data_IF_675517009957
#
_entry.id   IF_675517009957
#
_cell.length_a   1.000
_cell.length_b   1.000
_cell.length_c   1.000
_cell.angle_alpha   90.00
_cell.angle_beta   90.00
_cell.angle_gamma   90.00
#
_symmetry.space_group_name_H-M   'P 1'
#
loop_
_entity.id
_entity.type
_entity.pdbx_description
1 polymer ?
2 non-polymer ?
3 non-polymer ?
4 water ?
#
# COMPACT_ATOMS: atom_id res chain seq x y z
N UNK A 1 12.09 -30.61 -5.96
CA UNK A 1 10.69 -30.21 -6.15
C UNK A 1 10.58 -28.80 -6.71
N UNK A 2 9.36 -28.26 -6.73
CA UNK A 2 9.20 -26.93 -7.28
C UNK A 2 9.71 -25.85 -6.32
N UNK A 3 9.79 -26.14 -5.02
CA UNK A 3 10.39 -25.17 -4.10
C UNK A 3 11.85 -24.91 -4.46
N UNK A 4 12.60 -25.98 -4.73
CA UNK A 4 13.99 -25.80 -5.12
C UNK A 4 14.10 -25.05 -6.44
N UNK A 5 13.19 -25.32 -7.37
CA UNK A 5 13.14 -24.54 -8.60
C UNK A 5 12.85 -23.07 -8.31
N UNK A 6 11.82 -22.79 -7.52
CA UNK A 6 11.48 -21.41 -7.23
C UNK A 6 12.62 -20.70 -6.51
N UNK A 7 13.25 -21.38 -5.56
CA UNK A 7 14.35 -20.77 -4.82
C UNK A 7 15.51 -20.42 -5.75
N UNK A 8 15.86 -21.32 -6.66
CA UNK A 8 16.94 -21.04 -7.60
C UNK A 8 16.60 -19.85 -8.49
N UNK A 9 15.35 -19.78 -8.96
CA UNK A 9 14.93 -18.66 -9.78
C UNK A 9 14.98 -17.35 -9.01
N UNK A 10 14.50 -17.35 -7.78
CA UNK A 10 14.55 -16.13 -6.97
C UNK A 10 16.00 -15.69 -6.75
N UNK A 11 16.89 -16.63 -6.47
CA UNK A 11 18.30 -16.31 -6.29
C UNK A 11 18.88 -15.58 -7.50
N UNK A 12 18.32 -15.81 -8.69
CA UNK A 12 18.83 -15.16 -9.89
C UNK A 12 18.42 -13.71 -10.01
N UNK A 13 17.43 -13.24 -9.26
CA UNK A 13 16.99 -11.85 -9.37
C UNK A 13 17.36 -11.00 -8.17
N UNK A 14 17.90 -11.58 -7.10
CA UNK A 14 18.28 -10.80 -5.93
C UNK A 14 19.78 -10.53 -5.99
N UNK A 15 20.27 -9.71 -5.06
CA UNK A 15 21.70 -9.51 -4.94
C UNK A 15 22.34 -10.75 -4.34
N UNK A 16 23.58 -11.06 -4.73
CA UNK A 16 24.24 -12.24 -4.16
C UNK A 16 24.68 -12.00 -2.72
N UNK A 17 24.79 -13.10 -1.98
CA UNK A 17 25.42 -13.07 -0.67
C UNK A 17 24.45 -13.01 0.49
N UNK A 18 25.03 -12.86 1.67
CA UNK A 18 24.32 -12.81 2.95
C UNK A 18 24.47 -11.41 3.53
N UNK A 19 23.39 -10.63 3.68
CA UNK A 19 23.52 -9.29 4.21
C UNK A 19 23.91 -9.25 5.68
N UNK A 20 24.04 -10.39 6.35
CA UNK A 20 24.59 -10.35 7.69
C UNK A 20 26.07 -10.01 7.68
N UNK A 21 26.68 -9.98 6.48
CA UNK A 21 28.03 -9.44 6.34
C UNK A 21 28.10 -7.95 6.60
N UNK A 22 26.98 -7.22 6.60
CA UNK A 22 27.05 -5.79 6.85
C UNK A 22 25.91 -5.23 7.69
N UNK A 23 24.93 -6.02 8.08
CA UNK A 23 23.81 -5.53 8.90
C UNK A 23 23.87 -6.15 10.29
N UNK A 24 23.62 -5.32 11.30
CA UNK A 24 23.68 -5.70 12.70
C UNK A 24 22.36 -5.44 13.40
N UNK A 25 22.17 -6.17 14.49
CA UNK A 25 21.16 -5.85 15.50
C UNK A 25 19.76 -5.75 14.88
N UNK A 26 19.30 -6.89 14.37
CA UNK A 26 17.96 -6.99 13.82
C UNK A 26 16.94 -6.96 14.95
N UNK A 27 15.93 -6.10 14.82
CA UNK A 27 14.81 -6.04 15.76
C UNK A 27 13.52 -6.04 14.97
N UNK A 28 12.62 -6.96 15.29
CA UNK A 28 11.32 -6.99 14.65
C UNK A 28 10.45 -5.85 15.16
N UNK A 29 9.90 -5.06 14.25
CA UNK A 29 9.04 -3.94 14.63
C UNK A 29 7.62 -4.07 14.11
N UNK A 30 7.35 -5.04 13.23
CA UNK A 30 6.02 -5.15 12.68
C UNK A 30 5.90 -6.37 11.82
N UNK A 31 4.71 -6.53 11.25
CA UNK A 31 4.45 -7.67 10.40
C UNK A 31 3.31 -7.32 9.46
N UNK A 32 3.19 -8.11 8.42
CA UNK A 32 2.09 -8.02 7.49
C UNK A 32 1.79 -9.40 6.96
N UNK A 33 1.04 -9.46 5.86
CA UNK A 33 0.50 -10.74 5.40
C UNK A 33 1.56 -11.65 4.82
N UNK A 34 2.72 -11.13 4.40
CA UNK A 34 3.74 -11.96 3.77
C UNK A 34 4.98 -12.19 4.62
N UNK A 35 5.12 -11.53 5.76
CA UNK A 35 6.34 -11.67 6.53
C UNK A 35 6.42 -10.62 7.61
N UNK A 36 7.64 -10.40 8.11
CA UNK A 36 7.87 -9.46 9.19
C UNK A 36 8.73 -8.31 8.69
N UNK A 37 8.69 -7.22 9.45
CA UNK A 37 9.47 -6.02 9.20
C UNK A 37 10.42 -5.85 10.37
N UNK A 38 11.70 -5.69 10.08
CA UNK A 38 12.70 -5.43 11.09
C UNK A 38 13.37 -4.08 10.84
N UNK A 39 14.00 -3.59 11.86
CA UNK A 39 15.05 -2.58 11.67
C UNK A 39 16.40 -3.25 11.86
N UNK A 40 17.42 -2.69 11.21
CA UNK A 40 18.79 -3.17 11.32
C UNK A 40 19.71 -1.97 11.11
N UNK A 41 20.96 -2.12 11.55
CA UNK A 41 21.97 -1.07 11.46
C UNK A 41 23.08 -1.49 10.50
N UNK A 42 23.51 -0.56 9.65
CA UNK A 42 24.65 -0.83 8.78
C UNK A 42 25.93 -0.76 9.63
N UNK A 43 26.72 -1.82 9.54
CA UNK A 43 27.89 -1.95 10.41
C UNK A 43 28.88 -0.80 10.20
N UNK A 44 29.05 -0.35 8.95
CA UNK A 44 30.02 0.72 8.68
C UNK A 44 29.45 2.11 8.87
N UNK A 45 28.15 2.30 8.61
CA UNK A 45 27.54 3.63 8.54
C UNK A 45 26.89 4.09 9.84
N UNK A 46 26.43 3.17 10.68
CA UNK A 46 25.45 3.53 11.69
C UNK A 46 24.09 3.83 11.12
N UNK A 47 23.94 3.74 9.79
CA UNK A 47 22.68 3.99 9.10
C UNK A 47 21.60 2.98 9.48
N UNK A 48 20.40 3.47 9.79
CA UNK A 48 19.28 2.57 10.04
C UNK A 48 18.58 2.23 8.74
N UNK A 49 18.21 0.95 8.59
CA UNK A 49 17.41 0.51 7.45
C UNK A 49 16.28 -0.39 7.95
N UNK A 50 15.27 -0.55 7.10
CA UNK A 50 14.23 -1.53 7.32
C UNK A 50 14.55 -2.77 6.51
N UNK A 51 14.30 -3.95 7.09
CA UNK A 51 14.50 -5.22 6.39
C UNK A 51 13.22 -6.01 6.52
N UNK A 52 12.59 -6.31 5.37
CA UNK A 52 11.45 -7.22 5.36
C UNK A 52 11.95 -8.63 5.15
N UNK A 53 11.41 -9.58 5.91
CA UNK A 53 11.77 -10.99 5.75
C UNK A 53 10.52 -11.79 5.43
N UNK A 54 10.58 -12.57 4.36
CA UNK A 54 9.48 -13.37 3.85
C UNK A 54 9.97 -14.80 3.66
N UNK A 55 9.33 -15.74 4.35
CA UNK A 55 9.64 -17.15 4.18
C UNK A 55 9.00 -17.66 2.90
N UNK A 56 9.81 -18.20 1.99
CA UNK A 56 9.28 -18.66 0.71
C UNK A 56 8.21 -19.74 0.90
N UNK A 57 8.34 -20.57 1.93
CA UNK A 57 7.45 -21.70 2.16
C UNK A 57 6.10 -21.31 2.74
N UNK A 58 5.96 -20.08 3.23
CA UNK A 58 4.74 -19.64 3.89
C UNK A 58 3.85 -18.79 3.00
N UNK A 59 4.21 -18.61 1.73
CA UNK A 59 3.47 -17.71 0.86
C UNK A 59 2.36 -18.47 0.16
N UNK A 60 1.16 -17.91 0.18
CA UNK A 60 0.10 -18.53 -0.61
C UNK A 60 0.39 -18.41 -2.10
N UNK A 61 1.05 -17.33 -2.51
CA UNK A 61 1.38 -17.06 -3.92
C UNK A 61 2.86 -16.70 -3.98
N UNK A 62 3.73 -17.70 -3.94
CA UNK A 62 5.16 -17.38 -3.83
C UNK A 62 5.66 -16.68 -5.09
N UNK A 63 5.09 -17.00 -6.26
CA UNK A 63 5.50 -16.32 -7.49
C UNK A 63 5.39 -14.80 -7.36
N UNK A 64 4.45 -14.31 -6.54
CA UNK A 64 4.35 -12.87 -6.33
C UNK A 64 5.60 -12.28 -5.69
N UNK A 65 6.43 -13.10 -5.04
CA UNK A 65 7.65 -12.55 -4.43
C UNK A 65 8.58 -11.94 -5.47
N UNK A 66 8.61 -12.52 -6.68
CA UNK A 66 9.41 -11.98 -7.76
C UNK A 66 9.02 -10.54 -8.08
N UNK A 67 7.72 -10.25 -8.05
CA UNK A 67 7.22 -9.03 -8.68
C UNK A 67 7.83 -7.79 -8.05
N UNK A 68 7.81 -7.70 -6.72
CA UNK A 68 8.31 -6.50 -6.06
C UNK A 68 9.78 -6.28 -6.35
N UNK A 69 10.60 -7.32 -6.11
CA UNK A 69 12.04 -7.21 -6.28
C UNK A 69 12.38 -6.82 -7.72
N UNK A 70 11.61 -7.30 -8.68
CA UNK A 70 11.93 -7.02 -10.09
C UNK A 70 11.31 -5.70 -10.54
N UNK A 71 9.99 -5.56 -10.37
CA UNK A 71 9.29 -4.40 -10.90
C UNK A 71 9.78 -3.12 -10.26
N UNK A 72 9.99 -3.13 -8.96
CA UNK A 72 10.33 -1.91 -8.24
C UNK A 72 11.82 -1.73 -8.06
N UNK A 73 12.64 -2.49 -8.79
CA UNK A 73 14.09 -2.33 -8.68
C UNK A 73 14.51 -0.99 -9.25
N UNK A 74 15.30 -0.24 -8.48
CA UNK A 74 15.79 1.09 -8.85
C UNK A 74 14.65 2.11 -9.03
N UNK A 75 13.47 1.84 -8.49
CA UNK A 75 12.37 2.78 -8.61
C UNK A 75 12.63 3.97 -7.70
N UNK A 76 12.62 5.17 -8.29
CA UNK A 76 12.84 6.40 -7.52
C UNK A 76 11.66 7.32 -7.74
N UNK A 77 10.89 7.54 -6.69
CA UNK A 77 9.78 8.47 -6.69
C UNK A 77 9.67 9.02 -5.28
N UNK A 78 9.41 10.32 -5.17
CA UNK A 78 9.38 10.97 -3.87
C UNK A 78 8.30 10.40 -2.94
N UNK A 79 7.25 9.79 -3.49
CA UNK A 79 6.18 9.23 -2.68
C UNK A 79 6.21 7.70 -2.65
N UNK A 80 7.37 7.08 -2.94
CA UNK A 80 7.51 5.63 -2.87
C UNK A 80 8.72 5.29 -1.99
N UNK A 81 8.53 4.36 -1.05
CA UNK A 81 9.63 3.94 -0.19
C UNK A 81 10.71 3.26 -1.03
N UNK A 82 11.95 3.69 -0.87
CA UNK A 82 13.01 3.19 -1.73
C UNK A 82 13.49 1.82 -1.27
N UNK A 83 13.69 0.91 -2.24
CA UNK A 83 14.27 -0.40 -1.99
C UNK A 83 15.76 -0.36 -2.34
N UNK A 84 16.60 -0.84 -1.43
CA UNK A 84 18.05 -0.74 -1.65
C UNK A 84 18.63 -2.02 -2.23
N UNK A 85 18.34 -3.17 -1.63
CA UNK A 85 18.93 -4.45 -2.01
C UNK A 85 17.97 -5.54 -1.60
N UNK A 86 18.19 -6.73 -2.13
CA UNK A 86 17.44 -7.91 -1.72
C UNK A 86 18.38 -9.12 -1.71
N UNK A 87 18.06 -10.09 -0.86
CA UNK A 87 18.91 -11.24 -0.67
C UNK A 87 18.05 -12.47 -0.43
N UNK A 88 18.63 -13.63 -0.71
CA UNK A 88 18.06 -14.91 -0.35
C UNK A 88 18.89 -15.44 0.81
N UNK A 89 18.28 -15.58 1.97
CA UNK A 89 18.97 -16.04 3.17
C UNK A 89 18.26 -17.32 3.61
N UNK A 90 18.89 -18.46 3.35
CA UNK A 90 18.21 -19.71 3.63
C UNK A 90 16.98 -19.80 2.76
N UNK A 91 15.82 -20.05 3.39
CA UNK A 91 14.54 -20.09 2.70
C UNK A 91 13.79 -18.77 2.79
N UNK A 92 14.46 -17.68 3.17
CA UNK A 92 13.80 -16.39 3.33
C UNK A 92 14.32 -15.38 2.31
N UNK A 93 13.39 -14.57 1.79
CA UNK A 93 13.74 -13.40 1.00
C UNK A 93 13.84 -12.22 1.95
N UNK A 94 14.98 -11.52 1.92
CA UNK A 94 15.15 -10.31 2.72
C UNK A 94 15.26 -9.11 1.79
N UNK A 95 14.47 -8.09 2.05
CA UNK A 95 14.47 -6.89 1.22
C UNK A 95 14.87 -5.71 2.11
N UNK A 96 15.99 -5.06 1.77
CA UNK A 96 16.51 -3.95 2.55
C UNK A 96 15.95 -2.64 2.00
N UNK A 97 15.35 -1.84 2.87
CA UNK A 97 14.63 -0.66 2.41
C UNK A 97 14.91 0.53 3.31
N UNK A 98 14.54 1.70 2.80
CA UNK A 98 14.63 2.92 3.59
C UNK A 98 13.69 2.81 4.79
N UNK A 99 14.14 3.31 5.96
CA UNK A 99 13.35 3.24 7.18
C UNK A 99 12.62 4.58 7.35
N UNK A 100 11.28 4.51 7.39
CA UNK A 100 10.44 5.69 7.59
C UNK A 100 10.07 5.77 9.06
N UNK A 101 10.51 6.84 9.72
CA UNK A 101 10.46 6.95 11.17
C UNK A 101 9.15 7.56 11.69
N UNK A 102 8.22 7.91 10.82
CA UNK A 102 6.92 8.37 11.29
C UNK A 102 5.89 7.28 11.47
N UNK A 103 6.22 6.04 11.14
CA UNK A 103 5.28 4.94 11.26
C UNK A 103 4.25 4.94 10.15
N UNK A 104 3.21 4.12 10.33
CA UNK A 104 2.23 3.91 9.28
C UNK A 104 0.98 4.74 9.54
N UNK A 105 0.27 5.05 8.45
CA UNK A 105 -0.98 5.81 8.55
C UNK A 105 -1.99 5.15 9.48
N UNK A 106 -1.95 3.82 9.59
CA UNK A 106 -2.90 3.12 10.45
C UNK A 106 -2.84 3.63 11.87
N UNK A 107 -1.64 3.87 12.38
CA UNK A 107 -1.50 4.35 13.75
C UNK A 107 -2.11 5.73 13.92
N UNK A 108 -2.06 6.56 12.88
CA UNK A 108 -2.72 7.86 12.92
C UNK A 108 -4.23 7.67 12.95
N UNK A 109 -4.74 6.84 12.05
CA UNK A 109 -6.18 6.70 11.87
C UNK A 109 -6.85 6.15 13.13
N UNK A 110 -6.16 5.27 13.85
CA UNK A 110 -6.75 4.71 15.07
C UNK A 110 -6.63 5.65 16.27
N UNK A 111 -5.78 6.66 16.21
CA UNK A 111 -5.54 7.48 17.39
C UNK A 111 -6.03 8.91 17.24
N UNK A 112 -6.34 9.38 16.04
CA UNK A 112 -6.72 10.79 15.95
C UNK A 112 -7.64 11.02 14.77
N UNK A 113 -8.52 11.99 14.95
CA UNK A 113 -9.25 12.57 13.83
C UNK A 113 -8.27 13.29 12.92
N UNK A 114 -8.54 13.25 11.61
CA UNK A 114 -7.79 14.04 10.64
C UNK A 114 -8.71 15.10 10.04
N UNK A 115 -8.18 16.29 9.77
CA UNK A 115 -9.02 17.28 9.09
C UNK A 115 -8.90 17.09 7.58
N UNK A 116 -9.68 17.87 6.81
CA UNK A 116 -9.71 17.58 5.38
C UNK A 116 -8.46 18.08 4.66
N UNK A 117 -7.79 19.10 5.20
CA UNK A 117 -6.47 19.46 4.68
C UNK A 117 -5.52 18.28 4.77
N UNK A 118 -5.57 17.54 5.87
CA UNK A 118 -4.64 16.44 6.08
C UNK A 118 -5.03 15.23 5.24
N UNK A 119 -6.32 14.92 5.18
CA UNK A 119 -6.79 13.83 4.33
C UNK A 119 -6.42 14.11 2.88
N UNK A 120 -6.64 15.35 2.43
CA UNK A 120 -6.32 15.70 1.04
C UNK A 120 -4.83 15.56 0.77
N UNK A 121 -4.00 15.96 1.74
CA UNK A 121 -2.55 15.83 1.57
C UNK A 121 -2.13 14.38 1.42
N UNK A 122 -2.73 13.49 2.20
CA UNK A 122 -2.42 12.07 2.05
C UNK A 122 -2.87 11.56 0.69
N UNK A 123 -4.13 11.84 0.32
CA UNK A 123 -4.64 11.43 -0.98
C UNK A 123 -3.78 11.94 -2.13
N UNK A 124 -3.34 13.19 -2.04
CA UNK A 124 -2.55 13.76 -3.12
C UNK A 124 -1.24 13.02 -3.28
N UNK A 125 -0.56 12.73 -2.16
CA UNK A 125 0.69 12.00 -2.22
C UNK A 125 0.51 10.62 -2.85
N UNK A 126 -0.52 9.89 -2.39
CA UNK A 126 -0.74 8.53 -2.91
C UNK A 126 -1.07 8.56 -4.39
N UNK A 127 -1.86 9.56 -4.80
CA UNK A 127 -2.26 9.65 -6.20
C UNK A 127 -1.10 10.09 -7.09
N UNK A 128 -0.17 10.90 -6.58
CA UNK A 128 1.01 11.20 -7.37
C UNK A 128 1.80 9.93 -7.65
N UNK A 129 1.94 9.08 -6.63
CA UNK A 129 2.60 7.79 -6.81
C UNK A 129 1.83 6.90 -7.78
N UNK A 130 0.53 6.72 -7.55
CA UNK A 130 -0.25 5.83 -8.40
C UNK A 130 -0.33 6.32 -9.83
N UNK A 131 -0.36 7.64 -10.05
CA UNK A 131 -0.44 8.12 -11.42
C UNK A 131 0.77 7.66 -12.24
N UNK A 132 1.95 7.72 -11.64
CA UNK A 132 3.16 7.28 -12.35
C UNK A 132 3.16 5.76 -12.50
N UNK A 133 2.88 5.04 -11.41
CA UNK A 133 2.87 3.58 -11.47
C UNK A 133 1.88 3.07 -12.50
N UNK A 134 0.66 3.59 -12.46
CA UNK A 134 -0.38 3.13 -13.39
C UNK A 134 -0.01 3.43 -14.83
N UNK A 135 0.60 4.58 -15.10
CA UNK A 135 1.06 4.88 -16.45
C UNK A 135 2.12 3.88 -16.91
N UNK A 136 2.87 3.29 -15.98
CA UNK A 136 3.88 2.28 -16.31
C UNK A 136 3.34 0.86 -16.26
N UNK A 137 2.04 0.70 -16.03
CA UNK A 137 1.45 -0.62 -16.03
C UNK A 137 1.59 -1.39 -14.74
N UNK A 138 1.93 -0.72 -13.63
CA UNK A 138 2.08 -1.37 -12.34
C UNK A 138 0.80 -1.15 -11.55
N UNK A 139 0.19 -2.24 -11.09
CA UNK A 139 -0.94 -2.21 -10.17
C UNK A 139 -0.43 -2.58 -8.79
N UNK A 140 -0.71 -1.75 -7.78
CA UNK A 140 -0.17 -2.02 -6.45
C UNK A 140 -0.89 -3.20 -5.80
N UNK A 141 -2.22 -3.16 -5.76
CA UNK A 141 -3.12 -4.21 -5.29
C UNK A 141 -3.10 -4.43 -3.79
N UNK A 142 -2.42 -3.59 -3.00
CA UNK A 142 -2.63 -3.66 -1.55
C UNK A 142 -2.65 -2.26 -0.95
N UNK A 143 -3.39 -1.35 -1.57
CA UNK A 143 -3.57 -0.01 -1.00
C UNK A 143 -4.46 -0.09 0.22
N UNK A 144 -3.98 0.46 1.34
CA UNK A 144 -4.67 0.53 2.63
C UNK A 144 -3.77 1.35 3.55
N UNK A 145 -4.31 1.74 4.71
CA UNK A 145 -3.56 2.67 5.55
C UNK A 145 -2.25 2.03 6.04
N UNK A 146 -2.22 0.71 6.21
CA UNK A 146 -0.96 0.14 6.71
C UNK A 146 0.13 0.12 5.65
N UNK A 147 -0.21 0.37 4.39
CA UNK A 147 0.76 0.44 3.31
C UNK A 147 1.36 1.83 3.14
N UNK A 148 0.92 2.81 3.94
CA UNK A 148 1.29 4.21 3.79
C UNK A 148 2.19 4.56 4.95
N UNK A 149 3.39 5.06 4.64
CA UNK A 149 4.37 5.40 5.67
C UNK A 149 4.65 6.89 5.68
N UNK A 150 5.06 7.40 6.84
CA UNK A 150 5.32 8.83 7.03
C UNK A 150 6.75 9.08 7.52
N UNK A 151 7.31 10.21 7.12
CA UNK A 151 8.55 10.69 7.71
C UNK A 151 8.23 11.56 8.93
N UNK A 152 9.27 11.89 9.70
CA UNK A 152 9.03 12.73 10.88
C UNK A 152 8.58 14.14 10.48
N UNK A 153 8.95 14.59 9.28
CA UNK A 153 8.55 15.92 8.85
C UNK A 153 7.26 15.92 8.01
N UNK A 154 6.54 14.80 7.99
CA UNK A 154 5.20 14.77 7.43
C UNK A 154 5.10 14.41 5.97
N UNK A 155 6.16 13.89 5.37
CA UNK A 155 6.07 13.38 4.02
C UNK A 155 5.49 11.98 4.01
N UNK A 156 4.78 11.66 2.93
CA UNK A 156 3.97 10.46 2.83
C UNK A 156 4.49 9.61 1.68
N UNK A 157 4.72 8.30 1.92
CA UNK A 157 5.28 7.40 0.93
C UNK A 157 4.53 6.08 0.91
N UNK A 158 4.40 5.51 -0.29
CA UNK A 158 3.72 4.24 -0.48
C UNK A 158 4.71 3.09 -0.33
N UNK A 159 4.28 2.03 0.36
CA UNK A 159 5.14 0.87 0.57
C UNK A 159 4.31 -0.39 0.33
N UNK A 160 4.85 -1.55 0.74
CA UNK A 160 4.18 -2.87 0.67
C UNK A 160 3.70 -3.22 -0.73
N UNK A 161 4.67 -3.32 -1.65
CA UNK A 161 4.40 -3.68 -3.04
C UNK A 161 4.40 -5.18 -3.29
N UNK A 162 4.29 -6.00 -2.24
CA UNK A 162 4.45 -7.44 -2.40
C UNK A 162 3.35 -8.13 -3.21
N UNK A 163 2.22 -7.47 -3.42
CA UNK A 163 1.15 -8.01 -4.23
C UNK A 163 1.09 -7.40 -5.62
N UNK A 164 2.07 -6.58 -6.00
CA UNK A 164 1.93 -5.79 -7.20
C UNK A 164 1.96 -6.67 -8.45
N UNK A 165 1.48 -6.10 -9.55
CA UNK A 165 1.42 -6.80 -10.82
C UNK A 165 1.79 -5.82 -11.94
N UNK A 166 2.28 -6.38 -13.04
CA UNK A 166 2.61 -5.62 -14.24
C UNK A 166 1.62 -6.00 -15.35
N UNK A 167 0.97 -4.99 -15.92
CA UNK A 167 0.11 -5.19 -17.09
C UNK A 167 0.77 -4.52 -18.29
N UNK A 168 0.36 -4.94 -19.49
CA UNK A 168 1.00 -4.47 -20.70
C UNK A 168 0.00 -4.45 -21.85
N UNK A 169 0.45 -3.93 -22.98
CA UNK A 169 -0.33 -3.96 -24.22
C UNK A 169 -0.87 -5.36 -24.52
N UNK A 170 -0.02 -6.39 -24.37
CA UNK A 170 -0.42 -7.75 -24.72
C UNK A 170 -1.29 -8.39 -23.65
N UNK A 171 -1.00 -8.12 -22.37
CA UNK A 171 -1.76 -8.67 -21.25
C UNK A 171 -2.23 -7.50 -20.38
N UNK A 172 -3.28 -6.77 -20.79
CA UNK A 172 -3.64 -5.53 -20.10
C UNK A 172 -4.42 -5.71 -18.82
N UNK A 173 -4.78 -6.93 -18.46
CA UNK A 173 -5.63 -7.14 -17.29
C UNK A 173 -5.18 -8.37 -16.53
N UNK A 174 -5.35 -8.33 -15.21
CA UNK A 174 -5.17 -9.47 -14.34
C UNK A 174 -6.52 -9.96 -13.85
N UNK A 175 -6.54 -11.16 -13.28
CA UNK A 175 -7.79 -11.70 -12.73
C UNK A 175 -7.60 -12.30 -11.34
N UNK A 176 -6.36 -12.28 -10.83
CA UNK A 176 -6.06 -12.92 -9.55
C UNK A 176 -6.79 -12.28 -8.39
N UNK A 177 -7.29 -13.10 -7.48
CA UNK A 177 -7.83 -12.57 -6.22
C UNK A 177 -6.67 -12.30 -5.28
N UNK A 178 -6.25 -11.04 -5.25
CA UNK A 178 -5.08 -10.63 -4.47
C UNK A 178 -5.45 -9.34 -3.73
N UNK A 179 -5.08 -9.27 -2.47
CA UNK A 179 -5.22 -8.04 -1.70
C UNK A 179 -5.56 -8.33 -0.25
N UNK A 180 -6.12 -7.33 0.43
CA UNK A 180 -6.62 -7.48 1.79
C UNK A 180 -8.13 -7.33 1.78
N UNK A 181 -8.90 -8.33 2.25
CA UNK A 181 -10.35 -8.40 1.96
C UNK A 181 -11.13 -7.09 2.00
N UNK A 182 -11.04 -6.34 3.11
CA UNK A 182 -11.90 -5.18 3.30
C UNK A 182 -11.61 -4.08 2.30
N UNK A 183 -10.42 -4.07 1.71
CA UNK A 183 -10.04 -3.07 0.72
C UNK A 183 -10.18 -3.53 -0.72
N UNK A 184 -10.60 -4.77 -0.96
CA UNK A 184 -10.60 -5.31 -2.33
C UNK A 184 -11.72 -4.73 -3.18
N UNK A 185 -11.39 -4.43 -4.44
CA UNK A 185 -12.38 -3.93 -5.40
C UNK A 185 -13.38 -5.04 -5.76
N UNK A 186 -14.64 -4.68 -6.02
CA UNK A 186 -15.64 -5.74 -6.28
C UNK A 186 -15.33 -6.57 -7.53
N UNK A 187 -14.81 -5.96 -8.59
CA UNK A 187 -14.48 -6.74 -9.79
C UNK A 187 -13.32 -7.70 -9.51
N UNK A 188 -12.43 -7.35 -8.59
CA UNK A 188 -11.33 -8.23 -8.23
C UNK A 188 -11.82 -9.40 -7.38
N UNK A 189 -12.68 -9.12 -6.40
CA UNK A 189 -13.33 -10.19 -5.65
C UNK A 189 -14.05 -11.15 -6.60
N UNK A 190 -14.68 -10.61 -7.64
CA UNK A 190 -15.38 -11.43 -8.62
C UNK A 190 -14.48 -12.14 -9.60
N UNK A 191 -13.16 -11.94 -9.52
CA UNK A 191 -12.19 -12.54 -10.46
C UNK A 191 -12.54 -12.20 -11.90
N UNK A 192 -13.04 -11.00 -12.10
CA UNK A 192 -13.23 -10.48 -13.45
C UNK A 192 -11.94 -9.82 -13.90
N UNK A 193 -11.71 -9.72 -15.21
CA UNK A 193 -10.49 -9.03 -15.67
C UNK A 193 -10.49 -7.59 -15.17
N UNK A 194 -9.36 -7.18 -14.58
CA UNK A 194 -9.28 -5.87 -13.96
C UNK A 194 -7.92 -5.26 -14.27
N UNK A 195 -7.85 -3.94 -14.11
CA UNK A 195 -6.63 -3.19 -14.30
C UNK A 195 -6.34 -2.29 -13.13
N UNK A 196 -5.60 -1.21 -13.37
CA UNK A 196 -5.17 -0.31 -12.27
C UNK A 196 -6.33 0.27 -11.50
N UNK A 197 -7.54 0.26 -12.04
CA UNK A 197 -8.66 0.84 -11.32
C UNK A 197 -8.90 0.20 -9.95
N UNK A 198 -8.43 -1.04 -9.73
CA UNK A 198 -8.67 -1.65 -8.43
C UNK A 198 -8.00 -0.85 -7.33
N UNK A 199 -6.83 -0.24 -7.63
CA UNK A 199 -6.15 0.58 -6.63
C UNK A 199 -6.98 1.81 -6.26
N UNK A 200 -7.76 2.34 -7.20
CA UNK A 200 -8.57 3.53 -6.93
C UNK A 200 -9.69 3.19 -5.96
N UNK A 201 -10.33 2.04 -6.14
CA UNK A 201 -11.32 1.57 -5.17
C UNK A 201 -10.70 1.44 -3.78
N UNK A 202 -9.57 0.72 -3.70
CA UNK A 202 -8.88 0.55 -2.42
C UNK A 202 -8.58 1.90 -1.78
N UNK A 203 -8.16 2.89 -2.59
CA UNK A 203 -7.90 4.22 -2.04
C UNK A 203 -9.17 4.82 -1.48
N UNK A 204 -10.32 4.58 -2.14
CA UNK A 204 -11.59 5.01 -1.58
C UNK A 204 -11.86 4.43 -0.21
N UNK A 205 -11.55 3.14 -0.03
CA UNK A 205 -11.72 2.52 1.28
C UNK A 205 -10.79 3.16 2.30
N UNK A 206 -9.57 3.50 1.87
CA UNK A 206 -8.66 4.17 2.80
C UNK A 206 -9.16 5.56 3.17
N UNK A 207 -9.86 6.26 2.27
CA UNK A 207 -10.47 7.53 2.66
C UNK A 207 -11.52 7.32 3.75
N UNK A 208 -12.30 6.23 3.63
CA UNK A 208 -13.24 5.91 4.70
C UNK A 208 -12.50 5.64 6.00
N UNK A 209 -11.36 4.97 5.94
CA UNK A 209 -10.51 4.81 7.12
C UNK A 209 -10.17 6.15 7.73
N UNK A 210 -9.73 7.09 6.90
CA UNK A 210 -9.28 8.37 7.44
C UNK A 210 -10.42 9.17 8.06
N UNK A 211 -11.62 9.02 7.54
CA UNK A 211 -12.78 9.76 8.05
C UNK A 211 -13.43 9.03 9.21
N UNK A 212 -13.60 7.72 9.09
CA UNK A 212 -14.37 6.95 10.05
C UNK A 212 -13.53 6.24 11.09
N UNK A 213 -12.26 5.98 10.81
CA UNK A 213 -11.39 5.28 11.73
C UNK A 213 -11.21 3.81 11.43
N UNK A 214 -11.96 3.25 10.49
CA UNK A 214 -11.87 1.84 10.12
C UNK A 214 -12.56 1.67 8.77
N UNK A 215 -12.23 0.61 8.03
CA UNK A 215 -12.91 0.40 6.76
C UNK A 215 -14.30 -0.16 6.99
N UNK A 216 -15.16 -0.14 5.98
CA UNK A 216 -16.47 -0.78 6.10
C UNK A 216 -16.33 -2.26 6.42
N UNK A 217 -17.26 -2.78 7.20
CA UNK A 217 -17.40 -4.20 7.47
C UNK A 217 -16.24 -4.77 8.28
N UNK A 218 -15.52 -3.92 9.02
CA UNK A 218 -14.22 -4.33 9.55
C UNK A 218 -14.31 -5.46 10.57
N UNK A 219 -15.38 -5.53 11.36
CA UNK A 219 -15.46 -6.64 12.31
C UNK A 219 -16.25 -7.82 11.75
N UNK A 220 -16.68 -7.76 10.49
CA UNK A 220 -17.23 -8.93 9.80
C UNK A 220 -16.11 -9.91 9.45
N UNK A 221 -16.40 -11.20 9.46
CA UNK A 221 -15.46 -12.19 8.94
C UNK A 221 -15.07 -11.82 7.52
N UNK A 222 -13.80 -12.02 7.14
CA UNK A 222 -13.34 -11.47 5.85
C UNK A 222 -14.05 -12.07 4.65
N UNK A 223 -14.39 -13.36 4.66
CA UNK A 223 -15.12 -13.92 3.53
C UNK A 223 -16.50 -13.30 3.39
N UNK A 224 -17.17 -13.05 4.52
CA UNK A 224 -18.47 -12.40 4.48
C UNK A 224 -18.37 -10.96 3.99
N UNK A 225 -17.37 -10.22 4.49
CA UNK A 225 -17.15 -8.86 3.99
C UNK A 225 -16.96 -8.86 2.48
N UNK A 226 -16.20 -9.82 1.96
CA UNK A 226 -15.93 -9.85 0.52
C UNK A 226 -17.21 -10.08 -0.28
N UNK A 227 -18.10 -10.97 0.20
CA UNK A 227 -19.37 -11.16 -0.47
C UNK A 227 -20.21 -9.90 -0.42
N UNK A 228 -20.17 -9.17 0.70
CA UNK A 228 -20.95 -7.93 0.82
C UNK A 228 -20.37 -6.83 -0.07
N UNK A 229 -19.05 -6.75 -0.20
CA UNK A 229 -18.44 -5.82 -1.14
C UNK A 229 -18.82 -6.18 -2.56
N UNK A 230 -18.76 -7.48 -2.88
CA UNK A 230 -19.03 -7.91 -4.25
C UNK A 230 -20.48 -7.64 -4.64
N UNK A 231 -21.42 -7.77 -3.69
CA UNK A 231 -22.83 -7.79 -4.03
C UNK A 231 -23.61 -6.53 -3.66
N UNK A 232 -23.13 -5.71 -2.73
CA UNK A 232 -23.92 -4.56 -2.30
C UNK A 232 -23.48 -3.27 -2.98
N UNK A 233 -24.29 -2.23 -2.76
CA UNK A 233 -23.93 -0.88 -3.15
C UNK A 233 -22.62 -0.49 -2.49
N UNK A 234 -21.90 0.48 -3.06
CA UNK A 234 -20.64 0.89 -2.47
C UNK A 234 -20.85 1.34 -1.03
N UNK A 235 -19.85 1.14 -0.18
CA UNK A 235 -20.06 1.43 1.24
C UNK A 235 -20.14 2.93 1.48
N UNK A 236 -20.83 3.28 2.56
CA UNK A 236 -21.11 4.66 2.94
C UNK A 236 -20.24 5.06 4.12
N UNK A 237 -19.90 6.35 4.19
CA UNK A 237 -19.27 6.90 5.38
C UNK A 237 -20.24 6.89 6.56
N UNK A 238 -19.79 6.33 7.69
CA UNK A 238 -20.54 6.52 8.94
C UNK A 238 -20.68 8.00 9.27
N UNK A 239 -19.59 8.76 9.12
CA UNK A 239 -19.55 10.20 9.38
C UNK A 239 -19.92 11.02 8.16
N UNK A 240 -20.86 10.53 7.36
CA UNK A 240 -21.23 11.21 6.10
C UNK A 240 -21.61 12.66 6.33
N UNK A 241 -22.39 12.95 7.36
CA UNK A 241 -22.85 14.33 7.47
C UNK A 241 -21.81 15.25 8.10
N UNK A 242 -20.62 14.73 8.40
CA UNK A 242 -19.54 15.53 8.97
C UNK A 242 -18.50 15.96 7.94
N UNK A 243 -18.59 15.52 6.69
CA UNK A 243 -17.59 15.85 5.68
C UNK A 243 -18.16 16.90 4.73
N UNK A 244 -17.26 17.61 4.04
CA UNK A 244 -17.64 18.63 3.09
C UNK A 244 -18.19 18.01 1.80
N UNK A 245 -18.99 18.76 1.04
CA UNK A 245 -19.45 18.25 -0.26
C UNK A 245 -18.31 17.92 -1.19
N UNK A 246 -17.19 18.65 -1.10
CA UNK A 246 -16.03 18.37 -1.93
C UNK A 246 -15.44 17.01 -1.61
N UNK A 247 -15.31 16.69 -0.31
CA UNK A 247 -14.77 15.37 0.05
C UNK A 247 -15.72 14.28 -0.40
N UNK A 248 -17.03 14.47 -0.20
CA UNK A 248 -17.99 13.45 -0.63
C UNK A 248 -17.95 13.27 -2.14
N UNK A 249 -17.88 14.38 -2.88
CA UNK A 249 -17.83 14.27 -4.33
C UNK A 249 -16.60 13.54 -4.81
N UNK A 250 -15.46 13.81 -4.17
CA UNK A 250 -14.23 13.09 -4.47
C UNK A 250 -14.40 11.60 -4.20
N UNK A 251 -14.85 11.24 -3.00
CA UNK A 251 -15.07 9.83 -2.65
C UNK A 251 -16.01 9.16 -3.64
N UNK A 252 -17.05 9.88 -4.10
CA UNK A 252 -18.00 9.35 -5.07
C UNK A 252 -17.35 8.94 -6.39
N UNK A 253 -16.19 9.51 -6.72
CA UNK A 253 -15.48 9.11 -7.92
C UNK A 253 -14.55 7.93 -7.71
N UNK A 254 -14.21 7.61 -6.46
CA UNK A 254 -13.37 6.45 -6.14
C UNK A 254 -14.19 5.17 -5.95
N UNK A 255 -15.29 5.24 -5.22
CA UNK A 255 -16.07 4.06 -4.88
C UNK A 255 -17.19 3.87 -5.90
N UNK A 256 -16.78 3.57 -7.11
CA UNK A 256 -17.69 3.36 -8.24
C UNK A 256 -17.58 1.88 -8.60
N UNK A 257 -18.71 1.17 -8.60
CA UNK A 257 -18.66 -0.27 -8.80
C UNK A 257 -18.17 -0.63 -10.19
N UNK A 258 -18.68 0.04 -11.22
CA UNK A 258 -18.27 -0.22 -12.58
C UNK A 258 -16.86 0.31 -12.79
N UNK A 259 -15.85 -0.55 -13.00
CA UNK A 259 -14.48 -0.04 -13.13
C UNK A 259 -14.29 0.90 -14.31
N UNK A 260 -15.11 0.77 -15.37
CA UNK A 260 -14.95 1.66 -16.51
C UNK A 260 -15.41 3.08 -16.20
N UNK A 261 -16.21 3.28 -15.16
CA UNK A 261 -16.66 4.61 -14.80
C UNK A 261 -15.96 5.15 -13.57
N UNK A 262 -15.11 4.35 -12.94
CA UNK A 262 -14.33 4.80 -11.80
C UNK A 262 -13.24 5.74 -12.29
N UNK A 263 -12.94 6.78 -11.50
CA UNK A 263 -11.96 7.77 -11.94
C UNK A 263 -10.56 7.16 -11.97
N UNK A 264 -9.71 7.65 -12.89
CA UNK A 264 -8.31 7.28 -12.89
C UNK A 264 -7.52 8.17 -11.93
N UNK A 265 -6.33 7.71 -11.56
CA UNK A 265 -5.46 8.52 -10.71
C UNK A 265 -5.19 9.88 -11.35
N UNK A 266 -4.92 9.91 -12.66
CA UNK A 266 -4.66 11.17 -13.35
C UNK A 266 -5.88 12.09 -13.32
N UNK A 267 -7.09 11.53 -13.47
CA UNK A 267 -8.29 12.34 -13.36
C UNK A 267 -8.46 12.90 -11.96
N UNK A 268 -8.16 12.09 -10.94
CA UNK A 268 -8.38 12.51 -9.56
C UNK A 268 -7.44 13.62 -9.15
N UNK A 269 -6.24 13.66 -9.73
CA UNK A 269 -5.31 14.73 -9.40
C UNK A 269 -5.86 16.09 -9.76
N UNK A 270 -6.83 16.14 -10.67
CA UNK A 270 -7.49 17.38 -11.06
C UNK A 270 -8.71 17.71 -10.21
N UNK A 271 -9.04 16.88 -9.24
CA UNK A 271 -10.29 17.11 -8.52
C UNK A 271 -10.13 18.26 -7.52
N UNK A 272 -11.15 19.11 -7.38
CA UNK A 272 -11.00 20.27 -6.50
C UNK A 272 -10.77 19.93 -5.04
N UNK A 273 -11.20 18.76 -4.56
CA UNK A 273 -10.90 18.39 -3.18
C UNK A 273 -9.41 18.45 -2.90
N UNK A 274 -8.59 18.12 -3.89
CA UNK A 274 -7.16 18.11 -3.65
C UNK A 274 -6.55 19.50 -3.62
N UNK A 275 -7.32 20.55 -3.97
CA UNK A 275 -6.85 21.92 -3.70
C UNK A 275 -6.71 22.19 -2.21
N UNK A 276 -7.36 21.41 -1.34
CA UNK A 276 -7.22 21.57 0.10
C UNK A 276 -5.91 21.00 0.64
N UNK A 277 -5.13 20.30 -0.18
CA UNK A 277 -4.02 19.51 0.32
C UNK A 277 -3.01 20.37 1.04
N UNK A 278 -2.76 20.06 2.29
CA UNK A 278 -1.77 20.79 3.05
C UNK A 278 -0.36 20.32 2.76
N UNK A 279 0.60 21.11 3.21
CA UNK A 279 2.01 20.74 3.04
C UNK A 279 2.41 19.73 4.10
N UNK A 280 3.63 19.18 4.03
CA UNK A 280 4.06 18.22 5.05
C UNK A 280 3.88 18.71 6.48
N UNK A 281 4.08 20.01 6.73
CA UNK A 281 3.93 20.55 8.07
C UNK A 281 2.53 20.33 8.64
N UNK A 282 1.51 20.23 7.78
CA UNK A 282 0.16 20.01 8.27
C UNK A 282 -0.05 18.60 8.80
N UNK A 283 0.81 17.67 8.41
CA UNK A 283 0.69 16.28 8.85
C UNK A 283 1.41 16.04 10.19
N UNK A 284 2.49 16.79 10.43
CA UNK A 284 3.31 16.60 11.64
C UNK A 284 2.48 16.48 12.91
N UNK A 285 1.49 17.34 13.17
CA UNK A 285 0.82 17.25 14.48
C UNK A 285 0.13 15.93 14.72
N UNK A 286 -0.24 15.21 13.66
CA UNK A 286 -0.95 13.94 13.78
C UNK A 286 -0.10 12.85 14.40
N UNK A 287 1.21 12.98 14.32
CA UNK A 287 2.13 12.02 14.91
C UNK A 287 2.55 12.39 16.33
N UNK A 288 2.14 13.56 16.84
CA UNK A 288 2.57 14.04 18.15
C UNK A 288 1.45 14.18 19.17
N UNK A 289 0.18 14.09 18.77
CA UNK A 289 -0.91 14.32 19.70
C UNK A 289 -2.17 13.67 19.13
N UNK A 290 -3.17 13.50 19.98
CA UNK A 290 -4.40 12.79 19.63
C UNK A 290 -5.62 13.68 19.83
N UNK A 291 -6.60 13.49 18.95
CA UNK A 291 -7.85 14.26 18.95
C UNK A 291 -8.98 13.31 18.55
N UNK A 292 -9.95 13.14 19.43
CA UNK A 292 -10.99 12.14 19.22
C UNK A 292 -11.94 12.54 18.09
N UNK A 293 -12.46 11.54 17.39
CA UNK A 293 -13.54 11.74 16.42
C UNK A 293 -14.89 11.92 17.13
X LIG B 1 7.77 1.13 10.00
X LIG B 1 7.48 1.65 11.32
X LIG B 1 6.56 0.95 12.20
X LIG B 1 5.97 -0.23 11.78
X LIG B 1 7.20 0.02 9.60
X LIG B 1 6.28 -0.69 10.52
X LIG B 1 8.06 2.81 11.72
X LIG B 1 7.72 3.32 13.08
X LIG B 1 6.90 2.69 13.89
X LIG B 1 6.26 1.42 13.45
X LIG B 1 9.12 1.29 7.89
X LIG B 1 8.70 0.16 7.17
X LIG B 1 9.48 0.12 6.01
X LIG B 1 9.44 -0.90 4.87
X LIG B 1 5.69 -1.99 10.01
X LIG B 1 4.25 -3.26 8.50
X LIG B 1 4.08 -3.25 6.97
X LIG B 1 4.09 -0.90 6.87
X LIG B 1 4.30 -0.72 8.36
X LIG B 1 3.33 -4.50 6.60
X LIG B 1 8.66 1.83 9.15
X LIG B 1 10.34 1.20 6.05
X LIG B 1 10.12 1.92 7.21
X LIG B 1 4.74 -1.97 8.94
X LIG B 1 3.32 -2.10 6.62
X LIG B 1 6.08 -3.03 10.51
X LIG B 1 8.45 4.80 13.62
X LIG C 1 5.29 -8.00 5.46
X LIG C 1 6.47 -8.02 4.50
X LIG C 1 4.07 -8.16 4.76
X LIG D 1 -8.00 0.19 10.66
X LIG D 1 -8.86 0.17 11.91
X LIG D 1 -8.42 1.18 9.73
X LIG E 1 19.89 -21.70 -5.37
X LIG E 1 21.25 -21.63 -4.67
X LIG E 1 18.94 -22.41 -4.59
X LIG F 1 2.89 -7.21 0.85
X LIG F 1 1.61 -6.41 1.09
X LIG F 1 4.02 -6.36 0.80
#
# INVERSE_FOLDING_TARGET
>A
SSHEQFRAALQLVVDPGDPRSYLDNFIKIGEGSTGIVCIATVRSSGKLVAVKKMDLRKQQRRELLFNEVVIMRDYQHENVVEMYNSYLVGDELWVVMEFLEGGALTDIVTHTRMNEEQIAAVCLAVLQALSVLHAQGVIHRDIKSDSILLTHDGRVKLSDFGFCAQVSKEVPRRKSLVGTPYWMAPELISRLPYGPEVDIWSLGIMVIEMVDGEPPYFNEPPLKAMKMIRDNLPPRLKNLHKVSPSLKGFLDRLLVRDPAQRATAAELLKHPFLAKAGPPASIVPLMRQNRTR
>B hetero
1 8FU C4 C5 C6 N1 N3 C2 CAA CAB CAC CAD CAM CAN CAO CAR CAS CAU CAV CAX CAY CAZ NAL NAP NAQ NAT NAW OBA CL
>C hetero
1 EOH C1 C2 O
>D hetero
1 EOH C1 C2 O
>E hetero
1 EOH C1 C2 O
>F hetero
1 EOH C1 C2 O
#
